data_IF_073204554627
#
_entry.id   IF_073204554627
#
_cell.length_a   1.000
_cell.length_b   1.000
_cell.length_c   1.000
_cell.angle_alpha   90.00
_cell.angle_beta   90.00
_cell.angle_gamma   90.00
#
_symmetry.space_group_name_H-M   'P 1'
#
loop_
_entity.id
_entity.type
_entity.pdbx_description
1 polymer ?
#
# COMPACT_ATOMS: atom_id res chain seq x y z
N UNK A 1 9.59 15.73 -11.28
CA UNK A 1 9.41 16.63 -10.53
C UNK A 1 10.84 17.82 -10.76
N UNK A 2 10.01 18.97 -11.04
CA UNK A 2 11.35 20.06 -11.60
C UNK A 2 11.73 20.70 -9.78
N UNK A 3 11.16 20.70 -8.75
CA UNK A 3 11.28 20.91 -7.40
C UNK A 3 11.15 19.34 -6.54
N UNK A 4 12.22 19.48 -5.64
CA UNK A 4 12.59 18.61 -4.85
C UNK A 4 12.09 18.85 -3.29
N UNK A 5 11.20 19.00 -3.08
CA UNK A 5 10.49 19.40 -1.82
C UNK A 5 11.13 19.22 -0.26
N UNK A 6 11.63 17.92 -0.50
CA UNK A 6 12.41 17.82 0.58
C UNK A 6 14.15 17.80 0.50
N UNK A 7 14.53 18.51 -0.39
CA UNK A 7 15.73 18.52 -0.59
C UNK A 7 16.34 19.64 0.34
N UNK A 8 17.46 18.85 0.81
CA UNK A 8 18.34 19.63 2.09
C UNK A 8 17.50 18.83 3.64
N UNK A 9 16.73 17.90 3.35
CA UNK A 9 16.42 17.31 4.69
C UNK A 9 17.46 15.77 4.55
N UNK A 10 17.80 15.38 5.48
CA UNK A 10 18.72 14.20 5.79
C UNK A 10 17.77 12.81 6.37
N UNK A 11 17.70 11.68 6.03
CA UNK A 11 16.65 10.95 7.20
C UNK A 11 17.54 9.71 7.60
N UNK A 12 17.68 9.26 8.34
CA UNK A 12 17.99 7.98 9.12
C UNK A 12 17.51 7.01 9.24
N UNK A 13 17.62 5.97 8.03
CA UNK A 13 16.85 4.98 7.58
C UNK A 13 17.33 3.78 8.23
N UNK A 14 16.38 2.99 9.85
CA UNK A 14 17.25 2.25 10.58
C UNK A 14 16.13 0.93 10.04
N UNK A 15 15.50 1.17 9.19
CA UNK A 15 14.74 0.05 9.25
C UNK A 15 15.08 -1.42 8.14
N UNK A 16 14.02 -2.54 8.03
CA UNK A 16 14.27 -3.41 7.48
C UNK A 16 13.40 -3.96 6.73
N UNK A 17 13.54 -4.99 5.56
CA UNK A 17 12.58 -5.37 4.80
C UNK A 17 11.28 -4.57 4.17
N UNK A 18 10.16 -4.37 4.64
CA UNK A 18 9.41 -3.22 3.47
C UNK A 18 8.70 -1.92 3.87
N UNK A 19 8.21 -1.87 4.96
CA UNK A 19 7.26 -0.61 5.34
C UNK A 19 7.84 0.33 5.60
N UNK A 20 9.25 -0.14 6.53
CA UNK A 20 10.21 1.26 7.06
C UNK A 20 10.83 2.23 5.42
N UNK A 21 11.51 0.94 5.07
CA UNK A 21 12.36 0.54 3.84
C UNK A 21 11.43 1.77 2.41
N UNK A 22 10.45 1.33 2.11
CA UNK A 22 9.27 2.02 1.34
C UNK A 22 9.11 3.50 2.23
N UNK A 23 8.71 3.55 3.43
CA UNK A 23 8.82 5.13 3.87
C UNK A 23 10.62 5.91 3.37
N UNK A 24 11.10 5.54 3.80
CA UNK A 24 12.68 5.82 3.40
C UNK A 24 12.56 6.34 1.99
N UNK A 25 12.23 5.56 1.24
CA UNK A 25 11.83 5.54 -0.21
C UNK A 25 11.25 6.68 -0.76
N UNK A 26 9.85 6.34 -0.90
CA UNK A 26 9.12 7.87 -1.01
C UNK A 26 9.56 9.42 -0.67
N UNK A 27 10.35 8.89 0.66
CA UNK A 27 10.77 10.56 1.04
C UNK A 27 12.04 10.60 -0.01
N UNK A 28 13.09 10.07 -0.31
CA UNK A 28 14.34 9.60 -1.32
C UNK A 28 13.18 10.37 -2.62
N UNK A 29 12.58 10.24 -3.26
CA UNK A 29 11.79 10.71 -4.36
C UNK A 29 11.37 12.16 -4.10
N UNK A 30 10.87 12.42 -3.16
CA UNK A 30 10.95 13.83 -2.77
C UNK A 30 12.37 14.70 -2.64
N UNK A 31 13.51 13.95 -2.74
CA UNK A 31 14.62 14.80 -2.70
C UNK A 31 15.18 14.50 -1.17
N UNK A 32 14.55 14.13 -0.23
CA UNK A 32 15.43 14.19 1.07
C UNK A 32 16.95 12.77 0.80
N UNK A 33 17.76 13.19 1.23
CA UNK A 33 19.59 12.38 1.44
C UNK A 33 18.90 11.27 2.50
N UNK A 34 18.63 10.55 2.42
CA UNK A 34 18.54 8.88 2.75
C UNK A 34 19.38 8.24 2.89
N UNK A 35 20.04 8.17 4.42
CA UNK A 35 21.45 7.04 4.47
C UNK A 35 20.83 5.71 5.50
N UNK A 36 20.45 4.78 4.93
CA UNK A 36 19.85 3.08 5.09
C UNK A 36 21.52 2.58 6.61
N UNK A 37 20.96 2.49 7.54
CA UNK A 37 21.47 2.01 8.82
C UNK A 37 20.99 0.49 8.91
N UNK A 38 22.06 -0.23 8.12
CA UNK A 38 21.81 -1.61 8.20
C UNK A 38 23.05 -2.32 9.09
N UNK A 39 22.22 -3.43 9.92
CA UNK A 39 23.44 -4.50 10.41
C UNK A 39 24.43 -5.21 9.85
N UNK A 40 25.50 -5.86 10.41
CA UNK A 40 26.96 -6.19 9.63
C UNK A 40 26.05 -6.87 8.73
N UNK A 41 24.81 -7.64 8.88
CA UNK A 41 24.96 -8.91 7.89
C UNK A 41 23.80 -8.02 6.54
N UNK A 42 23.39 -7.17 6.94
CA UNK A 42 22.50 -6.61 5.93
C UNK A 42 20.96 -6.28 6.19
N UNK A 43 20.11 -5.84 5.77
CA UNK A 43 18.79 -6.16 5.15
C UNK A 43 18.14 -7.31 4.71
N UNK A 44 17.35 -7.88 5.20
CA UNK A 44 16.94 -9.57 5.08
C UNK A 44 16.52 -9.36 3.61
N UNK A 45 15.79 -8.43 2.95
CA UNK A 45 15.15 -8.24 1.56
C UNK A 45 16.29 -8.26 0.33
N UNK A 46 17.55 -7.98 1.40
CA UNK A 46 19.11 -7.87 0.15
C UNK A 46 19.52 -9.68 -0.62
N UNK A 47 18.65 -10.57 0.26
CA UNK A 47 18.76 -12.01 -0.16
C UNK A 47 17.13 -12.89 -0.69
N UNK A 48 16.19 -11.70 -0.72
CA UNK A 48 14.79 -11.65 -1.50
C UNK A 48 14.50 -11.47 -3.08
N UNK A 49 13.73 -12.09 -3.41
CA UNK A 49 13.36 -11.75 -4.98
C UNK A 49 13.48 -12.96 -5.42
N UNK A 50 12.65 -13.19 -7.14
CA UNK A 50 12.48 -13.80 -7.88
C UNK A 50 13.82 -14.14 -8.43
N UNK A 51 15.55 -14.13 -8.40
CA UNK A 51 16.26 -14.39 -8.94
C UNK A 51 17.48 -14.82 -7.92
N UNK A 52 17.54 -16.27 -7.74
CA UNK A 52 18.26 -16.90 -6.81
C UNK A 52 20.11 -15.94 -6.80
N UNK A 53 20.26 -15.84 -7.91
CA UNK A 53 21.67 -15.31 -8.48
C UNK A 53 21.94 -14.21 -7.61
N UNK A 54 21.07 -13.09 -7.79
CA UNK A 54 21.07 -11.62 -7.12
C UNK A 54 20.84 -11.61 -5.51
N UNK A 55 19.68 -12.59 -5.41
CA UNK A 55 20.04 -12.90 -3.67
C UNK A 55 21.33 -13.55 -3.13
N UNK A 56 21.98 -14.49 -3.86
CA UNK A 56 23.18 -14.80 -3.43
C UNK A 56 24.36 -13.72 -3.15
N UNK A 57 24.23 -13.07 -4.32
CA UNK A 57 25.24 -11.63 -4.28
C UNK A 57 24.43 -10.75 -3.88
N UNK A 58 23.62 -10.55 -2.95
CA UNK A 58 22.98 -9.45 -1.57
C UNK A 58 22.11 -8.83 -2.00
N UNK A 59 22.11 -8.55 -3.58
CA UNK A 59 21.21 -7.60 -5.11
C UNK A 59 20.06 -8.19 -5.14
N UNK A 60 19.63 -8.92 -4.22
CA UNK A 60 17.38 -9.03 -3.84
C UNK A 60 16.95 -8.05 -4.92
N UNK A 61 16.20 -8.10 -5.48
CA UNK A 61 14.95 -7.09 -6.31
C UNK A 61 14.17 -6.65 -5.31
N UNK A 62 13.94 -7.21 -4.50
CA UNK A 62 13.29 -6.74 -3.41
C UNK A 62 13.50 -5.46 -2.54
N UNK A 63 15.48 -5.58 -2.57
CA UNK A 63 15.82 -5.36 -1.80
C UNK A 63 16.25 -3.66 -2.58
N UNK A 64 16.54 -3.73 -3.93
CA UNK A 64 17.16 -3.15 -5.02
C UNK A 64 15.44 -1.98 -5.45
N UNK A 65 14.20 -2.86 -5.10
CA UNK A 65 12.81 -1.96 -5.46
C UNK A 65 12.78 -0.94 -4.63
N UNK A 66 13.33 -0.61 -3.38
CA UNK A 66 12.48 0.01 -2.19
C UNK A 66 13.67 0.49 -1.61
N UNK A 67 14.98 0.47 -1.84
CA UNK A 67 16.26 0.78 -1.37
C UNK A 67 16.83 1.99 -2.30
N UNK A 68 16.81 1.49 -3.79
CA UNK A 68 17.22 2.36 -4.92
C UNK A 68 17.31 4.27 -4.12
N UNK A 69 19.06 4.85 -4.72
CA UNK A 69 19.01 6.26 -4.34
C UNK A 69 19.33 6.37 -2.89
N UNK A 70 19.29 5.51 -1.87
CA UNK A 70 19.93 5.50 -0.59
C UNK A 70 21.31 5.33 -0.16
N UNK A 71 21.83 5.93 0.12
CA UNK A 71 22.99 5.58 0.95
C UNK A 71 23.21 4.75 1.69
N UNK A 72 24.43 3.62 1.97
CA UNK A 72 24.52 3.03 2.90
C UNK A 72 25.20 2.67 3.99
N UNK A 73 25.34 2.47 5.03
CA UNK A 73 26.09 1.84 5.95
C UNK A 73 25.76 1.21 7.27
N UNK A 74 26.66 0.08 7.28
CA UNK A 74 26.81 -1.22 8.00
C UNK A 74 27.67 -0.70 9.67
N UNK A 75 26.48 -0.61 10.75
CA UNK A 75 26.48 -0.10 12.33
C UNK A 75 25.97 -1.19 12.75
N UNK A 76 26.71 -2.01 13.88
CA UNK A 76 26.36 -2.58 14.82
C UNK A 76 25.89 -1.85 16.12
N UNK A 77 24.76 -1.88 16.01
CA UNK A 77 23.63 -0.68 17.09
C UNK A 77 23.87 -1.68 18.79
N UNK A 78 24.09 -2.82 18.69
CA UNK A 78 24.60 -3.56 20.17
C UNK A 78 25.81 -2.98 20.92
N UNK A 79 26.84 -2.50 20.10
CA UNK A 79 27.78 -2.25 20.43
C UNK A 79 28.08 -0.83 20.94
N UNK A 80 28.92 -0.13 21.80
CA UNK A 80 29.29 1.23 22.18
C UNK A 80 29.79 2.14 21.38
N UNK A 81 30.77 1.77 20.55
CA UNK A 81 30.87 2.26 18.86
C UNK A 81 29.90 2.44 17.71
N UNK A 82 29.19 1.12 17.40
CA UNK A 82 28.20 1.19 16.71
C UNK A 82 27.17 2.39 17.04
N UNK A 83 26.53 2.30 18.34
CA UNK A 83 26.26 3.51 19.34
C UNK A 83 26.62 4.92 19.40
N UNK A 84 27.77 5.20 18.66
CA UNK A 84 28.67 6.50 19.43
C UNK A 84 28.34 6.66 17.76
N UNK A 85 28.46 5.85 16.62
CA UNK A 85 28.67 6.22 14.91
C UNK A 85 26.67 6.55 15.30
N UNK A 86 26.17 5.78 15.55
CA UNK A 86 24.44 6.48 15.19
C UNK A 86 24.63 7.66 15.74
N UNK A 87 24.68 7.93 17.14
CA UNK A 87 24.81 9.20 17.46
C UNK A 87 25.54 10.66 16.95
N UNK A 88 26.42 9.92 16.29
CA UNK A 88 27.18 11.19 15.35
C UNK A 88 26.52 11.40 14.14
N UNK A 89 25.79 10.18 13.41
CA UNK A 89 25.20 10.38 12.09
C UNK A 89 23.80 11.34 12.11
N UNK A 90 23.13 11.24 13.68
CA UNK A 90 21.80 11.59 14.18
C UNK A 90 22.06 13.40 14.14
N UNK A 91 23.89 13.60 14.68
CA UNK A 91 23.72 15.01 14.95
C UNK A 91 23.61 15.88 13.25
N UNK A 92 23.24 14.98 11.96
CA UNK A 92 23.39 15.88 10.78
C UNK A 92 22.09 15.72 10.70
N UNK A 93 21.34 14.73 10.61
CA UNK A 93 19.69 14.08 10.49
C UNK A 93 18.46 14.64 10.76
N UNK A 94 17.30 14.96 10.41
CA UNK A 94 16.59 15.51 10.60
C UNK A 94 15.42 14.45 10.89
N UNK A 95 15.44 13.57 10.04
CA UNK A 95 14.34 12.34 10.96
C UNK A 95 15.15 11.09 11.14
N UNK A 96 14.39 10.38 12.01
CA UNK A 96 14.90 9.27 11.98
C UNK A 96 13.77 8.19 11.94
N UNK A 97 14.09 7.11 10.99
CA UNK A 97 12.50 5.64 11.04
C UNK A 97 13.06 5.04 11.00
N UNK A 98 11.63 4.02 11.95
CA UNK A 98 12.39 2.72 12.40
C UNK A 98 11.16 1.66 12.46
N UNK A 99 11.74 0.92 11.82
CA UNK A 99 10.74 -0.93 12.14
C UNK A 99 10.86 -1.86 13.31
N UNK A 100 11.53 -1.57 14.42
CA UNK A 100 11.52 -2.67 14.63
C UNK A 100 10.39 -2.92 15.92
N UNK A 101 10.54 -4.29 16.44
CA UNK A 101 9.41 -4.25 17.59
C UNK A 101 9.35 -3.89 18.72
N UNK A 102 8.08 -2.81 19.10
CA UNK A 102 8.14 -2.35 20.00
C UNK A 102 9.06 -2.28 21.27
N UNK A 103 10.01 -1.28 21.56
CA UNK A 103 10.69 -1.12 22.80
C UNK A 103 11.82 -1.79 22.55
N UNK A 104 12.58 -2.14 21.37
CA UNK A 104 13.39 -2.80 20.61
C UNK A 104 14.52 -1.21 20.86
N UNK A 105 14.22 -0.28 20.02
CA UNK A 105 15.48 0.57 20.31
C UNK A 105 15.48 1.68 21.48
N UNK A 106 14.36 1.80 22.44
CA UNK A 106 14.60 2.51 24.10
C UNK A 106 15.85 1.22 24.46
N UNK A 107 15.89 0.33 24.43
CA UNK A 107 16.64 -1.01 25.12
C UNK A 107 18.38 -1.14 24.19
N UNK A 108 18.32 -0.54 23.31
CA UNK A 108 19.82 0.32 22.59
C UNK A 108 19.58 1.22 23.11
N UNK A 109 19.15 2.26 23.80
CA UNK A 109 19.22 3.36 24.16
C UNK A 109 19.19 4.44 22.96
N UNK A 110 18.81 3.96 22.14
CA UNK A 110 18.32 4.64 20.89
C UNK A 110 16.82 4.98 20.44
N UNK A 111 15.93 5.67 21.48
CA UNK A 111 14.36 6.22 21.46
C UNK A 111 14.65 7.02 21.14
N UNK A 112 13.35 7.59 21.19
CA UNK A 112 13.12 9.12 20.67
C UNK A 112 13.67 9.79 21.98
N UNK A 113 13.16 9.90 23.05
CA UNK A 113 14.16 10.43 24.08
C UNK A 113 15.67 10.54 23.97
N UNK A 114 16.28 9.25 23.71
CA UNK A 114 17.41 9.44 23.89
C UNK A 114 18.19 10.14 22.08
N UNK A 115 17.29 10.24 21.13
CA UNK A 115 17.66 10.86 20.03
C UNK A 115 17.54 12.11 20.26
N UNK A 116 16.43 12.80 20.69
CA UNK A 116 16.05 14.37 21.32
C UNK A 116 16.79 14.89 22.02
N UNK A 117 17.56 14.22 22.62
CA UNK A 117 18.20 15.19 24.29
C UNK A 117 19.74 15.17 23.56
N UNK A 118 20.46 14.62 22.27
CA UNK A 118 21.50 14.18 21.56
C UNK A 118 21.15 15.61 20.20
N UNK A 119 19.53 15.55 19.45
CA UNK A 119 19.00 16.57 18.75
C UNK A 119 17.91 16.95 18.76
N UNK A 120 17.81 18.05 19.07
CA UNK A 120 16.32 19.25 18.99
C UNK A 120 16.27 20.12 17.88
N UNK A 121 15.73 19.96 16.40
CA UNK A 121 14.21 19.39 16.64
C UNK A 121 14.92 18.07 15.54
N UNK A 122 14.34 16.90 16.61
CA UNK A 122 14.35 15.86 15.60
C UNK A 122 12.71 14.65 15.52
N UNK A 123 12.40 14.38 14.13
CA UNK A 123 11.13 13.69 14.28
C UNK A 123 11.98 11.98 13.99
N UNK A 124 10.79 11.65 14.55
CA UNK A 124 11.09 9.94 15.22
C UNK A 124 10.02 9.09 14.73
N UNK A 125 10.13 8.31 13.73
CA UNK A 125 9.07 7.88 13.41
C UNK A 125 9.38 6.33 13.25
N UNK A 126 8.51 5.35 14.26
CA UNK A 126 8.21 4.12 14.32
C UNK A 126 7.12 3.83 13.71
N UNK A 127 7.37 2.54 13.15
CA UNK A 127 6.60 2.06 12.23
C UNK A 127 6.45 0.48 12.44
N UNK A 128 5.17 -0.60 12.91
CA UNK A 128 4.97 -1.89 13.44
C UNK A 128 3.59 -1.72 13.37
N UNK A 129 3.52 -3.12 13.26
CA UNK A 129 2.06 -3.82 12.56
C UNK A 129 0.71 -3.38 13.49
N UNK A 130 1.16 -3.60 15.06
CA UNK A 130 -0.40 -3.02 15.57
C UNK A 130 0.36 -1.49 16.90
N UNK A 131 1.43 -0.61 16.32
CA UNK A 131 1.60 0.24 16.71
C UNK A 131 2.01 0.19 18.27
N UNK A 132 2.89 1.29 18.83
CA UNK A 132 3.55 1.24 19.68
C UNK A 132 3.20 0.91 21.49
N UNK A 133 1.76 1.36 21.09
CA UNK A 133 0.66 1.10 22.48
C UNK A 133 -0.62 0.26 21.92
N UNK A 134 -1.36 0.00 23.47
CA UNK A 134 -2.19 -1.00 23.03
C UNK A 134 -2.18 -2.50 23.02
N UNK A 135 -3.50 -3.62 23.56
CA UNK A 135 -2.60 -4.63 23.81
C UNK A 135 -2.44 -5.81 22.80
N UNK A 136 -1.97 -4.94 21.59
CA UNK A 136 -1.29 -6.08 20.67
C UNK A 136 -0.10 -5.89 19.92
N UNK A 137 0.87 -4.28 20.97
CA UNK A 137 1.91 -4.03 20.69
C UNK A 137 3.12 -4.76 20.66
N UNK A 138 2.62 -6.27 21.54
CA UNK A 138 3.76 -6.94 21.67
C UNK A 138 3.71 -7.96 20.32
N UNK A 139 2.45 -7.90 19.29
CA UNK A 139 1.91 -9.48 18.77
C UNK A 139 3.37 -9.08 17.39
N UNK A 140 3.84 -10.60 17.04
CA UNK A 140 4.18 -10.35 16.15
C UNK A 140 3.43 -10.31 14.48
N UNK A 141 3.73 -9.59 13.67
CA UNK A 141 3.06 -8.77 12.53
C UNK A 141 4.20 -9.32 11.36
N UNK A 142 3.52 -9.34 10.37
CA UNK A 142 4.01 -9.40 8.72
C UNK A 142 2.59 -8.87 8.37
N UNK A 143 2.85 -8.04 6.95
CA UNK A 143 1.75 -8.24 6.27
C UNK A 143 0.53 -8.95 6.20
N UNK A 144 0.74 -10.40 5.86
CA UNK A 144 -0.12 -11.30 5.79
C UNK A 144 -1.24 -11.45 7.59
N UNK A 145 -0.35 -11.26 8.24
CA UNK A 145 -1.02 -10.77 9.60
C UNK A 145 -2.06 -9.83 9.84
N UNK A 146 -1.44 -8.83 9.21
CA UNK A 146 -2.22 -7.29 9.52
C UNK A 146 -3.46 -7.61 8.18
N UNK A 147 -3.32 -8.03 7.16
CA UNK A 147 -4.03 -7.73 5.88
C UNK A 147 -5.51 -9.12 6.78
N UNK A 148 -5.11 -9.93 7.37
CA UNK A 148 -6.32 -10.89 7.80
C UNK A 148 -6.90 -10.69 8.48
N UNK A 149 -5.93 -9.36 10.16
CA UNK A 149 -6.60 -8.79 10.69
C UNK A 149 -7.44 -7.52 10.67
N UNK A 150 -7.13 -6.98 9.29
CA UNK A 150 -7.48 -5.55 9.11
C UNK A 150 -9.03 -6.02 8.45
N UNK A 151 -9.33 -7.43 7.86
CA UNK A 151 -10.32 -7.57 7.32
C UNK A 151 -10.69 -7.04 5.49
N UNK A 152 -9.10 -6.48 4.87
CA UNK A 152 -9.14 -6.34 3.76
C UNK A 152 -9.40 -7.65 2.94
N UNK A 153 -8.34 -8.98 3.52
CA UNK A 153 -8.98 -10.11 3.47
C UNK A 153 -10.36 -10.62 2.74
N UNK A 154 -11.09 -10.42 4.10
CA UNK A 154 -12.16 -10.66 4.31
C UNK A 154 -13.30 -10.12 2.96
N UNK A 155 -13.45 -8.68 2.68
CA UNK A 155 -13.85 -8.42 1.25
C UNK A 155 -12.74 -8.72 0.08
N UNK A 156 -11.99 -9.54 0.00
CA UNK A 156 -11.40 -9.39 -1.27
C UNK A 156 -11.52 -11.03 -1.88
N UNK A 157 -11.89 -10.58 -2.89
CA UNK A 157 -12.11 -12.03 -3.67
C UNK A 157 -13.36 -12.45 -4.36
N UNK A 158 -13.86 -14.20 -4.44
CA UNK A 158 -14.95 -14.54 -4.86
C UNK A 158 -15.82 -14.83 -4.07
N UNK A 159 -17.22 -14.40 -4.76
CA UNK A 159 -18.20 -14.65 -2.97
C UNK A 159 -17.99 -15.70 -2.82
N UNK A 160 -17.97 -17.30 -4.00
CA UNK A 160 -17.83 -18.38 -3.66
C UNK A 160 -16.76 -19.20 -2.65
N UNK A 161 -15.44 -18.27 -3.02
CA UNK A 161 -14.43 -18.90 -2.39
C UNK A 161 -13.22 -18.25 -1.13
N UNK A 162 -12.61 -18.91 -0.31
CA UNK A 162 -12.47 -18.06 0.68
C UNK A 162 -11.54 -16.94 0.33
N UNK A 163 -11.41 -15.92 1.34
CA UNK A 163 -10.99 -15.18 1.13
C UNK A 163 -9.79 -14.55 0.66
N UNK A 164 -9.22 -13.70 -0.38
CA UNK A 164 -7.72 -14.04 -0.94
C UNK A 164 -7.25 -12.65 -0.14
N UNK A 165 -5.69 -13.03 -0.29
CA UNK A 165 -4.79 -12.10 0.44
C UNK A 165 -4.68 -11.05 -1.12
N UNK A 166 -4.23 -9.89 -1.19
CA UNK A 166 -3.88 -8.79 -1.87
C UNK A 166 -2.41 -9.45 -2.68
N UNK A 167 -2.26 -9.54 -4.22
CA UNK A 167 -0.87 -9.84 -4.81
C UNK A 167 0.49 -8.96 -4.45
N UNK A 168 0.11 -7.71 -3.48
CA UNK A 168 1.59 -7.38 -2.89
C UNK A 168 1.55 -7.33 -1.36
N UNK A 169 2.19 -6.59 -0.59
CA UNK A 169 2.07 -6.78 0.79
C UNK A 169 1.95 -5.09 0.91
N UNK A 170 0.46 -5.10 0.64
CA UNK A 170 -0.38 -3.98 0.97
C UNK A 170 -0.04 -3.26 2.39
N UNK A 171 -0.31 -3.77 3.23
CA UNK A 171 -0.13 -3.70 5.16
C UNK A 171 1.03 -2.64 5.03
N UNK A 172 2.00 -3.39 4.54
CA UNK A 172 3.61 -2.93 4.16
C UNK A 172 3.72 -1.37 3.83
N UNK A 173 3.13 -1.51 2.98
CA UNK A 173 3.11 -0.42 1.53
C UNK A 173 2.12 0.40 1.99
N UNK A 174 1.08 0.26 2.32
CA UNK A 174 0.64 1.14 3.03
C UNK A 174 0.51 2.17 4.52
N UNK A 175 1.25 1.41 5.14
CA UNK A 175 1.73 1.60 6.40
C UNK A 175 3.41 2.72 5.98
N UNK A 176 4.52 2.31 5.45
CA UNK A 176 5.47 2.74 4.75
C UNK A 176 4.87 4.67 4.01
N UNK A 177 3.31 4.29 2.99
CA UNK A 177 2.83 5.43 2.57
C UNK A 177 2.46 6.62 3.53
N UNK A 178 1.73 5.92 4.97
CA UNK A 178 1.01 6.88 5.73
C UNK A 178 2.05 7.47 6.78
N UNK A 179 3.64 6.27 6.85
CA UNK A 179 4.73 7.25 7.64
C UNK A 179 5.74 7.92 6.67
N UNK A 180 5.65 7.95 6.04
CA UNK A 180 6.25 8.76 4.84
C UNK A 180 5.69 10.05 4.25
N UNK A 181 3.97 10.45 4.48
CA UNK A 181 3.14 11.53 4.55
C UNK A 181 3.65 12.01 6.08
N UNK A 182 3.19 11.68 7.39
CA UNK A 182 3.43 11.85 8.16
C UNK A 182 4.73 12.65 8.69
N UNK A 183 6.28 12.12 8.46
CA UNK A 183 7.40 12.61 8.51
C UNK A 183 7.67 13.93 7.97
N UNK A 184 6.81 13.61 6.55
CA UNK A 184 7.41 14.70 5.76
C UNK A 184 6.37 15.75 6.08
N UNK A 185 5.21 15.60 6.45
CA UNK A 185 4.47 17.09 7.53
C UNK A 185 5.20 17.45 8.58
N UNK A 186 5.86 16.41 9.41
CA UNK A 186 6.47 16.87 10.58
C UNK A 186 7.58 17.97 9.96
N UNK A 187 8.33 17.21 9.20
CA UNK A 187 9.56 17.80 8.47
C UNK A 187 9.92 19.30 8.62
N UNK A 188 8.76 20.08 8.18
CA UNK A 188 8.58 21.67 8.32
C UNK A 188 8.15 22.46 9.38
N UNK A 189 7.80 21.98 10.49
CA UNK A 189 7.51 22.45 11.75
C UNK A 189 8.58 22.67 12.85
N UNK A 190 9.67 21.98 12.29
CA UNK A 190 10.78 22.75 13.10
C UNK A 190 10.81 22.04 14.52
N UNK A 191 10.29 21.17 15.36
CA UNK A 191 9.68 20.82 16.68
C UNK A 191 10.02 19.01 16.68
N UNK A 192 10.77 18.83 17.79
CA UNK A 192 10.91 17.35 17.86
C UNK A 192 9.15 16.74 17.57
N UNK A 193 9.53 15.39 17.34
CA UNK A 193 8.26 14.90 17.27
C UNK A 193 8.30 13.32 17.03
N UNK A 194 7.48 12.74 17.85
CA UNK A 194 7.12 10.90 17.96
C UNK A 194 6.00 10.38 16.93
N UNK A 195 6.41 9.96 15.61
CA UNK A 195 5.26 9.51 14.92
C UNK A 195 5.46 7.61 15.14
N UNK A 196 4.29 7.20 15.71
CA UNK A 196 4.01 6.02 15.97
C UNK A 196 2.93 5.73 14.61
N UNK A 197 3.43 4.81 13.76
CA UNK A 197 2.61 4.32 13.05
C UNK A 197 2.38 2.64 12.86
N UNK A 198 0.85 2.43 13.11
CA UNK A 198 0.67 0.90 12.83
C UNK A 198 0.09 0.70 11.35
N UNK A 199 0.18 -0.49 11.22
CA UNK A 199 0.17 -0.79 9.54
C UNK A 199 -1.43 -1.61 10.26
N UNK A 200 -1.88 -1.73 10.86
CA UNK A 200 -3.26 -2.30 11.08
C UNK A 200 -4.54 -0.90 10.73
N UNK A 201 -4.11 0.13 11.56
CA UNK A 201 -4.91 1.43 11.42
C UNK A 201 -4.71 2.09 10.18
N UNK A 202 -3.64 2.36 9.42
CA UNK A 202 -2.92 2.60 8.28
C UNK A 202 -3.92 1.66 7.49
N UNK A 203 -4.09 0.43 7.50
CA UNK A 203 -4.84 -0.61 6.10
C UNK A 203 -6.54 -0.28 6.81
N UNK A 204 -6.68 0.06 7.85
CA UNK A 204 -8.40 -0.40 8.18
C UNK A 204 -8.52 1.67 7.89
N UNK A 205 -8.03 3.09 7.57
CA UNK A 205 -8.07 3.65 7.27
C UNK A 205 -8.33 3.34 5.76
N UNK A 206 -7.82 2.84 5.21
CA UNK A 206 -7.77 3.25 3.58
C UNK A 206 -9.02 2.62 3.22
N UNK A 207 -9.49 1.36 3.48
CA UNK A 207 -10.68 0.60 3.72
C UNK A 207 -11.84 1.66 3.15
N UNK A 208 -12.03 2.87 3.83
CA UNK A 208 -12.92 4.17 4.10
C UNK A 208 -14.33 3.67 4.02
N UNK A 209 -15.00 3.74 3.25
CA UNK A 209 -16.59 3.35 2.96
C UNK A 209 -17.12 1.80 3.26
N UNK A 210 -16.30 0.80 3.08
CA UNK A 210 -16.76 -0.67 3.92
C UNK A 210 -16.28 -0.78 5.28
N UNK A 211 -15.35 0.77 5.99
CA UNK A 211 -15.59 0.46 7.65
C UNK A 211 -16.43 1.54 7.83
N UNK A 212 -17.02 2.47 7.25
CA UNK A 212 -17.93 3.14 7.44
C UNK A 212 -19.24 2.85 7.55
N UNK A 213 -19.51 1.91 6.33
CA UNK A 213 -20.95 1.42 6.36
C UNK A 213 -20.93 0.16 6.97
N UNK A 214 -20.01 -0.21 7.99
CA UNK A 214 -20.32 -1.43 9.12
C UNK A 214 -20.31 -0.49 10.10
N UNK A 215 -19.79 0.22 10.80
CA UNK A 215 -19.74 1.32 12.10
C UNK A 215 -21.11 1.79 11.94
N UNK A 216 -21.65 2.43 10.74
CA UNK A 216 -22.63 3.55 10.92
C UNK A 216 -24.21 2.97 10.37
N UNK A 217 -23.69 1.90 9.21
CA UNK A 217 -25.11 1.45 8.97
C UNK A 217 -25.36 -0.67 9.19
N UNK A 218 -24.28 -0.76 9.67
CA UNK A 218 -24.16 -2.44 10.23
C UNK A 218 -24.06 -3.11 8.75
N UNK A 219 -23.89 -2.48 8.34
CA UNK A 219 -23.77 -2.88 6.43
C UNK A 219 -22.50 -3.69 6.69
N UNK A 220 -22.75 -5.22 6.43
CA UNK A 220 -21.32 -6.18 6.45
C UNK A 220 -20.95 -6.11 4.79
N UNK A 221 -19.70 -5.87 5.07
CA UNK A 221 -18.82 -5.65 4.18
C UNK A 221 -18.94 -7.66 3.28
N UNK A 222 -18.82 -7.61 2.09
CA UNK A 222 -18.37 -8.26 1.40
C UNK A 222 -17.95 -8.44 0.08
N UNK A 223 -17.69 -9.99 0.35
CA UNK A 223 -16.57 -10.15 -1.11
C UNK A 223 -17.50 -10.68 -2.18
N UNK A 224 -16.86 -9.36 -3.42
CA UNK A 224 -17.96 -9.13 -4.66
C UNK A 224 -17.43 -9.52 -5.81
N UNK A 225 -15.82 -10.15 -6.08
CA UNK A 225 -15.33 -9.98 -7.06
C UNK A 225 -14.79 -9.09 -7.83
N UNK A 226 -14.88 -9.24 -8.82
CA UNK A 226 -14.23 -7.70 -9.56
C UNK A 226 -15.99 -6.91 -10.17
N UNK A 227 -17.11 -7.27 -9.51
CA UNK A 227 -17.93 -6.30 -9.46
C UNK A 227 -18.11 -5.07 -9.14
N UNK A 228 -18.59 -3.77 -9.46
CA UNK A 228 -18.71 -2.76 -8.44
C UNK A 228 -20.19 -2.73 -8.21
N UNK A 229 -20.22 -2.65 -6.93
CA UNK A 229 -21.55 -3.04 -5.98
C UNK A 229 -22.65 -1.34 -6.20
N UNK A 230 -21.85 -0.33 -6.95
CA UNK A 230 -23.09 1.10 -6.74
C UNK A 230 -23.89 0.75 -8.23
N UNK A 231 -23.08 0.29 -9.38
CA UNK A 231 -23.71 0.64 -10.55
C UNK A 231 -23.38 -0.76 -11.58
N UNK A 232 -24.42 -0.77 -12.48
CA UNK A 232 -24.20 -1.84 -13.50
C UNK A 232 -24.86 -1.71 -14.74
N UNK A 233 -24.00 -1.68 -15.85
CA UNK A 233 -22.95 -2.69 -15.77
C UNK A 233 -21.65 -2.04 -15.85
N UNK A 234 -20.69 -2.23 -14.60
CA UNK A 234 -19.75 -2.07 -14.12
C UNK A 234 -18.49 -3.03 -13.28
N UNK A 235 -17.70 -3.50 -13.99
CA UNK A 235 -16.69 -4.37 -13.30
C UNK A 235 -16.04 -5.28 -14.52
N UNK A 236 -15.21 -6.23 -14.39
CA UNK A 236 -14.56 -6.72 -15.21
C UNK A 236 -15.37 -7.94 -15.72
N UNK A 237 -15.41 -8.19 -17.43
CA UNK A 237 -15.76 -8.80 -18.48
C UNK A 237 -15.26 -9.32 -19.16
N UNK A 238 -15.20 -10.84 -19.50
CA UNK A 238 -14.67 -11.91 -20.44
C UNK A 238 -14.68 -11.03 -21.74
N UNK A 239 -13.94 -11.43 -22.77
CA UNK A 239 -13.65 -10.98 -23.48
C UNK A 239 -13.20 -12.28 -24.93
N UNK A 240 -12.61 -12.41 -25.59
CA UNK A 240 -12.33 -14.14 -26.51
C UNK A 240 -11.09 -14.57 -25.98
N UNK A 241 -10.21 -13.17 -25.49
CA UNK A 241 -8.56 -13.99 -25.15
C UNK A 241 -8.13 -13.08 -23.54
N UNK A 242 -9.31 -12.32 -23.17
CA UNK A 242 -8.66 -12.12 -21.96
C UNK A 242 -9.89 -11.16 -21.01
N UNK A 243 -9.92 -9.86 -20.13
CA UNK A 243 -10.82 -9.22 -19.56
C UNK A 243 -10.52 -7.87 -19.57
N UNK A 244 -11.37 -7.18 -19.78
CA UNK A 244 -11.76 -5.57 -19.97
C UNK A 244 -12.48 -5.12 -18.59
N UNK A 245 -12.18 -3.82 -18.41
CA UNK A 245 -12.73 -3.29 -17.40
C UNK A 245 -14.07 -2.11 -18.02
N UNK A 246 -15.32 -2.32 -17.94
CA UNK A 246 -16.07 -1.47 -18.40
C UNK A 246 -16.66 -0.80 -16.63
N UNK A 247 -17.04 0.46 -17.42
CA UNK A 247 -17.71 1.40 -16.59
C UNK A 247 -19.14 2.30 -17.00
N UNK A 248 -20.26 1.80 -17.25
CA UNK A 248 -21.35 2.45 -17.74
C UNK A 248 -22.24 2.80 -16.30
N UNK A 249 -21.98 3.16 -15.99
CA UNK A 249 -22.48 3.72 -14.62
C UNK A 249 -23.67 5.03 -14.78
N UNK A 250 -24.36 5.44 -15.90
CA UNK A 250 -24.99 6.55 -16.11
C UNK A 250 -25.60 6.22 -17.23
N UNK A 251 -27.38 6.45 -17.49
CA UNK A 251 -27.69 6.53 -18.45
C UNK A 251 -27.59 6.18 -20.47
N UNK A 252 -26.47 7.71 -19.77
CA UNK A 252 -25.54 8.23 -21.24
C UNK A 252 -24.21 7.13 -22.05
N UNK A 253 -23.76 6.59 -20.59
CA UNK A 253 -22.47 5.61 -21.08
C UNK A 253 -23.05 4.17 -21.06
N UNK A 254 -24.39 4.00 -20.80
CA UNK A 254 -25.19 2.78 -20.98
C UNK A 254 -25.42 2.80 -22.58
N UNK A 255 -26.11 3.93 -23.04
CA UNK A 255 -26.16 4.44 -24.28
C UNK A 255 -24.94 4.14 -25.53
N UNK A 256 -24.57 4.73 -25.30
CA UNK A 256 -22.98 4.84 -25.64
C UNK A 256 -22.05 3.11 -25.93
N UNK A 257 -22.17 2.64 -24.92
CA UNK A 257 -21.76 1.03 -24.89
C UNK A 257 -22.77 0.24 -25.75
N UNK A 258 -24.12 0.21 -25.31
CA UNK A 258 -24.86 -0.55 -26.56
C UNK A 258 -24.55 0.13 -27.94
N UNK A 259 -24.22 1.34 -28.48
CA UNK A 259 -23.94 1.85 -29.67
C UNK A 259 -22.38 1.10 -29.91
N UNK A 260 -21.81 0.86 -29.04
CA UNK A 260 -20.50 -0.04 -29.45
C UNK A 260 -20.70 -1.04 -29.83
N UNK A 261 -21.55 -1.94 -28.87
CA UNK A 261 -21.48 -3.16 -29.12
C UNK A 261 -22.40 -3.70 -29.90
N UNK A 262 -23.01 -2.79 -30.57
CA UNK A 262 -24.28 -2.99 -31.83
C UNK A 262 -25.02 -4.03 -31.31
N UNK A 263 -26.24 -3.92 -29.95
CA UNK A 263 -26.85 -5.04 -29.70
C UNK A 263 -28.28 -4.43 -29.32
N UNK A 264 -28.72 -4.47 -30.66
CA UNK A 264 -30.68 -4.10 -30.27
C UNK A 264 -31.32 -5.05 -29.11
N UNK A 265 -30.90 -6.24 -28.38
CA UNK A 265 -31.53 -7.28 -28.06
C UNK A 265 -31.03 -6.61 -26.30
N UNK A 266 -30.13 -5.79 -26.12
CA UNK A 266 -29.61 -5.52 -24.66
C UNK A 266 -30.65 -4.91 -24.79
N UNK A 267 -30.69 -3.53 -25.78
CA UNK A 267 -31.19 -2.12 -25.50
C UNK A 267 -32.69 -2.10 -25.62
N UNK A 268 -33.13 -3.29 -26.09
CA UNK A 268 -35.05 -3.42 -26.07
C UNK A 268 -35.20 -4.25 -24.76
N UNK A 269 -34.27 -5.11 -23.98
CA UNK A 269 -35.09 -6.00 -22.81
C UNK A 269 -35.39 -5.09 -21.75
N UNK A 270 -36.67 -5.38 -21.31
CA UNK A 270 -37.19 -4.79 -20.50
C UNK A 270 -36.37 -5.18 -19.02
N UNK A 271 -35.41 -5.73 -18.54
CA UNK A 271 -34.72 -6.31 -17.44
C UNK A 271 -33.49 -4.73 -17.42
N UNK A 272 -33.07 -3.83 -18.19
CA UNK A 272 -32.35 -3.15 -18.56
C UNK A 272 -32.49 -1.79 -18.85
N UNK A 273 -33.92 -1.36 -18.51
CA UNK A 273 -34.37 -0.07 -18.97
C UNK A 273 -34.19 0.83 -18.64
N UNK A 274 -34.07 0.93 -16.78
CA UNK A 274 -33.47 1.40 -15.86
C UNK A 274 -32.03 1.36 -15.22
N UNK A 275 -31.51 2.40 -14.63
CA UNK A 275 -30.22 2.08 -14.42
C UNK A 275 -30.16 1.45 -12.61
N UNK A 276 -31.41 1.13 -11.93
CA UNK A 276 -32.12 0.38 -10.69
C UNK A 276 -32.27 -1.22 -11.87
N UNK A 277 -33.02 -1.39 -12.49
CA UNK A 277 -33.10 -2.60 -12.96
C UNK A 277 -31.89 -3.42 -13.25
N UNK A 278 -30.98 -2.53 -14.28
CA UNK A 278 -29.97 -2.67 -14.50
C UNK A 278 -28.64 -3.08 -13.29
N UNK A 279 -29.04 -2.80 -12.37
CA UNK A 279 -28.09 -3.10 -10.95
C UNK A 279 -28.91 -4.24 -10.17
N UNK A 280 -30.01 -4.53 -10.65
CA UNK A 280 -30.57 -5.81 -9.81
C UNK A 280 -30.83 -7.19 -10.54
N UNK A 281 -30.60 -6.80 -12.07
CA UNK A 281 -30.07 -7.89 -12.92
C UNK A 281 -28.73 -8.44 -13.35
N UNK A 282 -27.68 -7.21 -12.24
CA UNK A 282 -26.34 -7.17 -13.14
C UNK A 282 -25.87 -8.66 -12.92
N UNK A 283 -26.19 -9.65 -12.53
CA UNK A 283 -25.42 -11.08 -12.72
C UNK A 283 -25.76 -11.46 -14.60
N UNK A 284 -27.43 -10.95 -14.95
CA UNK A 284 -27.39 -11.40 -16.26
C UNK A 284 -27.29 -10.62 -16.71
N UNK A 285 -27.43 -9.40 -16.67
CA UNK A 285 -26.72 -7.98 -17.61
C UNK A 285 -24.90 -8.41 -18.06
N UNK A 286 -24.44 -8.80 -16.89
CA UNK A 286 -22.61 -9.62 -17.52
C UNK A 286 -22.89 -10.70 -18.64
N UNK A 287 -23.28 -11.91 -17.74
CA UNK A 287 -23.62 -12.21 -19.13
C UNK A 287 -24.00 -12.39 -20.42
N UNK A 288 -25.16 -11.11 -20.45
CA UNK A 288 -25.61 -10.86 -21.80
C UNK A 288 -24.41 -10.29 -22.67
N UNK A 289 -23.68 -9.37 -21.76
CA UNK A 289 -22.90 -8.28 -22.61
C UNK A 289 -21.69 -9.18 -22.70
N UNK A 290 -21.03 -10.28 -22.00
CA UNK A 290 -19.93 -11.31 -22.17
C UNK A 290 -19.93 -12.15 -23.15
N UNK A 291 -21.20 -12.28 -23.90
CA UNK A 291 -21.55 -13.49 -24.82
C UNK A 291 -21.71 -12.83 -26.06
N UNK A 292 -21.59 -11.20 -26.09
CA UNK A 292 -21.31 -10.53 -27.05
C UNK A 292 -19.43 -10.23 -27.36
N UNK A 293 -19.07 -9.33 -25.89
CA UNK A 293 -17.48 -9.80 -25.93
C UNK A 293 -16.77 -10.60 -26.48
N UNK A 294 -17.15 -12.34 -26.13
CA UNK A 294 -16.29 -13.08 -25.88
C UNK A 294 -16.10 -13.34 -27.87
N UNK A 295 -16.71 -12.76 -28.75
CA UNK A 295 -17.15 -12.91 -30.01
C UNK A 295 -15.61 -12.36 -30.68
N UNK A 296 -14.80 -11.32 -29.95
CA UNK A 296 -13.38 -10.51 -30.42
C UNK A 296 -12.81 -10.61 -29.50
N UNK A 297 -11.31 -10.55 -29.67
CA UNK A 297 -10.24 -10.27 -29.17
C UNK A 297 -10.20 -9.00 -28.32
N UNK A 298 -9.51 -8.67 -27.07
CA UNK A 298 -10.00 -7.81 -26.13
C UNK A 298 -9.15 -6.63 -26.56
N UNK A 299 -8.11 -6.30 -27.49
CA UNK A 299 -7.64 -4.90 -28.19
C UNK A 299 -9.13 -4.85 -28.91
N UNK A 300 -9.43 -5.75 -29.80
CA UNK A 300 -10.82 -5.25 -31.02
C UNK A 300 -11.50 -4.03 -29.91
N UNK A 301 -11.92 -4.60 -28.98
CA UNK A 301 -12.77 -3.60 -28.04
C UNK A 301 -12.17 -2.94 -27.45
N UNK A 302 -10.45 -2.75 -26.95
CA UNK A 302 -10.58 -1.18 -26.29
C UNK A 302 -10.26 0.00 -27.36
N UNK A 303 -10.01 -0.59 -28.80
CA UNK A 303 -10.11 0.51 -29.85
C UNK A 303 -11.24 0.96 -29.64
N UNK A 304 -12.64 0.44 -29.84
CA UNK A 304 -14.14 0.36 -29.72
C UNK A 304 -14.95 0.84 -28.97
N UNK A 305 -13.89 0.93 -27.12
CA UNK A 305 -14.63 1.29 -26.40
C UNK A 305 -13.93 2.76 -26.21
N UNK A 306 -13.11 3.10 -26.62
CA UNK A 306 -11.78 4.55 -26.56
C UNK A 306 -12.20 5.63 -27.60
N UNK A 307 -12.90 5.22 -28.56
CA UNK A 307 -13.11 5.77 -29.83
C UNK A 307 -13.97 6.70 -29.47
#
# INVERSE_FOLDING_TARGET
MNNKPLKGFRIMDVTNVLSGPFCGYQLGLLGAEVIKVEAPDGDLARQLGANAHWNNERMGVSFLAQNAGKRSIAINLKTDDGKQIFKDLLKSSHAVIENFRPGVMDRLGLGFEECRAIKDPIIYCAISGFGQEGPLKDNPAYDQIIQGMSGVMDITGDTTTPPYRVGYPIADTVGGLTAALAVAAALHQKMSQYIDVSMLESVLTTMGWAVANLLMNQVEPTRVGNENVTSAPSGAFETQDGLINIAANQDRQWDQLLKVLNTPTLKNNPLYQSRELRKTNRHQLKLDIEAILTTQPTAIWLDRLNS
#
